data_IF_941277361714
#
_entry.id   IF_941277361714
#
_cell.length_a   1.000
_cell.length_b   1.000
_cell.length_c   1.000
_cell.angle_alpha   90.00
_cell.angle_beta   90.00
_cell.angle_gamma   90.00
#
_symmetry.space_group_name_H-M   'P 1'
#
loop_
_entity.id
_entity.type
_entity.pdbx_description
1 polymer ?
#
# COMPACT_ATOMS: atom_id res chain seq x y z
N UNK A 1 -10.95 -15.28 9.27
CA UNK A 1 -9.82 -15.46 7.91
C UNK A 1 -9.96 -14.30 7.88
N UNK A 2 -9.02 -13.55 7.40
CA UNK A 2 -8.36 -12.30 6.78
C UNK A 2 -9.19 -12.19 5.03
N UNK A 3 -9.46 -11.28 4.49
CA UNK A 3 -10.34 -11.05 3.29
C UNK A 3 -9.81 -10.27 2.83
N UNK A 4 -8.71 -11.30 1.58
CA UNK A 4 -7.62 -10.74 1.28
C UNK A 4 -8.13 -11.07 -0.50
N UNK A 5 -8.25 -9.99 -1.33
CA UNK A 5 -8.26 -9.94 -2.90
C UNK A 5 -7.02 -9.88 -3.38
N UNK A 6 -6.15 -10.51 -4.47
CA UNK A 6 -4.87 -10.87 -4.95
C UNK A 6 -4.85 -10.77 -6.90
N UNK A 7 -5.51 -9.34 -7.63
CA UNK A 7 -5.62 -9.77 -8.78
C UNK A 7 -4.17 -9.26 -9.12
N UNK A 8 -3.32 -10.64 -9.97
CA UNK A 8 -2.51 -10.18 -10.37
C UNK A 8 -2.22 -9.95 -11.88
N UNK A 9 -0.71 -9.02 -12.46
CA UNK A 9 -0.88 -8.62 -13.47
C UNK A 9 -1.86 -7.67 -13.73
N UNK A 10 -2.00 -7.04 -12.44
CA UNK A 10 -3.01 -5.88 -12.29
C UNK A 10 -2.09 -4.41 -13.12
N UNK A 11 -0.78 -4.50 -13.05
CA UNK A 11 0.12 -4.23 -13.99
C UNK A 11 1.14 -5.02 -14.77
N UNK A 12 1.14 -4.46 -15.97
CA UNK A 12 2.18 -5.65 -16.55
C UNK A 12 3.66 -5.07 -15.93
N UNK A 13 4.50 -6.09 -16.32
CA UNK A 13 6.00 -5.81 -15.62
C UNK A 13 6.72 -4.58 -16.44
N UNK A 14 6.51 -3.88 -17.61
CA UNK A 14 6.87 -3.28 -18.26
C UNK A 14 6.16 -1.76 -17.63
N UNK A 15 5.17 -1.66 -17.35
CA UNK A 15 4.15 -0.49 -16.40
C UNK A 15 5.30 -0.58 -15.55
N UNK A 16 5.52 -1.39 -14.64
CA UNK A 16 6.42 -1.64 -13.09
C UNK A 16 7.44 -1.33 -13.28
N UNK A 17 7.93 -1.53 -14.25
CA UNK A 17 9.52 -0.97 -14.62
C UNK A 17 9.63 0.52 -15.35
N UNK A 18 8.43 0.77 -16.22
CA UNK A 18 8.64 2.53 -16.52
C UNK A 18 8.03 3.40 -14.87
N UNK A 19 7.02 2.93 -14.39
CA UNK A 19 6.81 3.50 -13.08
C UNK A 19 8.16 3.56 -12.15
N UNK A 20 8.80 2.52 -11.99
CA UNK A 20 10.31 2.42 -10.93
C UNK A 20 10.37 3.43 -11.39
N UNK A 21 11.45 3.38 -12.91
CA UNK A 21 12.29 4.27 -13.23
C UNK A 21 11.46 6.02 -13.09
N UNK A 22 10.63 5.94 -13.45
CA UNK A 22 9.97 7.60 -13.30
C UNK A 22 9.76 8.11 -11.52
N UNK A 23 9.86 6.91 -10.78
CA UNK A 23 10.00 6.86 -9.27
C UNK A 23 11.02 7.51 -8.89
N UNK A 24 12.06 6.80 -9.59
CA UNK A 24 13.22 7.51 -9.31
C UNK A 24 14.14 8.39 -9.29
N UNK A 25 13.45 9.11 -10.38
CA UNK A 25 13.98 10.32 -10.39
C UNK A 25 12.52 11.62 -10.10
N UNK A 26 11.71 11.02 -9.33
CA UNK A 26 11.19 11.95 -8.41
C UNK A 26 11.40 12.50 -7.65
N UNK A 27 11.10 13.77 -7.11
CA UNK A 27 11.58 14.16 -5.91
C UNK A 27 10.52 13.09 -4.78
N UNK A 28 10.89 13.36 -3.64
CA UNK A 28 10.29 12.63 -2.24
C UNK A 28 10.26 13.22 -1.23
N UNK A 29 9.46 13.66 -0.60
CA UNK A 29 9.39 13.55 1.05
C UNK A 29 8.97 12.56 1.84
N UNK A 30 9.43 12.92 3.21
CA UNK A 30 9.08 11.55 4.20
C UNK A 30 7.31 11.58 4.47
N UNK A 31 6.97 10.41 4.43
CA UNK A 31 5.71 9.91 4.78
C UNK A 31 5.20 10.26 6.02
N UNK A 32 3.84 10.89 6.11
CA UNK A 32 3.54 11.38 7.13
C UNK A 32 2.67 9.81 7.40
N UNK A 33 2.05 9.95 9.22
CA UNK A 33 1.06 9.17 9.55
C UNK A 33 0.26 10.37 10.14
N UNK A 34 -0.85 9.59 10.57
CA UNK A 34 -2.43 10.67 10.65
C UNK A 34 -1.77 11.49 11.91
N UNK A 35 -2.50 12.83 12.00
CA UNK A 35 -2.06 13.35 13.44
C UNK A 35 -3.42 14.21 13.50
N UNK A 36 -3.58 15.12 14.54
CA UNK A 36 -4.96 16.03 14.67
C UNK A 36 -4.52 17.07 14.08
N UNK A 37 -3.35 17.46 13.41
CA UNK A 37 -2.89 18.37 12.78
C UNK A 37 -2.66 18.24 11.43
N UNK A 38 -3.58 19.57 10.31
CA UNK A 38 -3.29 19.21 9.09
C UNK A 38 -2.47 18.72 8.39
N UNK A 39 -2.50 17.84 6.84
CA UNK A 39 -1.48 17.15 6.86
C UNK A 39 -0.68 15.68 7.36
N UNK A 40 -1.08 15.54 8.52
CA UNK A 40 -0.34 14.66 9.28
C UNK A 40 1.11 14.57 10.16
N UNK A 41 1.60 14.25 10.67
CA UNK A 41 2.66 14.15 11.31
C UNK A 41 3.51 13.40 10.87
N UNK A 42 4.82 13.58 10.70
CA UNK A 42 6.34 12.59 10.81
C UNK A 42 6.61 11.88 12.04
N UNK A 43 6.60 10.77 12.17
CA UNK A 43 6.58 10.08 13.13
C UNK A 43 7.73 8.80 12.54
N UNK A 44 9.07 9.16 12.69
CA UNK A 44 9.96 8.25 12.10
C UNK A 44 9.99 6.81 13.17
N UNK A 45 9.66 6.59 14.20
CA UNK A 45 9.13 5.57 14.69
C UNK A 45 8.27 4.91 14.58
N UNK A 46 7.58 5.66 14.08
CA UNK A 46 6.46 4.72 13.47
C UNK A 46 6.32 4.43 12.13
N UNK A 47 6.45 5.05 11.23
CA UNK A 47 6.84 5.09 9.89
C UNK A 47 7.96 5.75 9.37
N UNK A 48 8.90 5.05 8.38
CA UNK A 48 9.82 5.27 7.79
C UNK A 48 9.40 4.90 5.99
N UNK A 49 9.14 5.57 5.01
CA UNK A 49 8.95 5.74 4.04
C UNK A 49 8.95 6.99 3.26
N UNK A 50 9.29 7.33 2.13
CA UNK A 50 9.12 8.21 1.29
C UNK A 50 7.94 7.84 0.03
N UNK A 51 7.26 9.37 -0.12
CA UNK A 51 6.21 9.32 -0.61
C UNK A 51 6.64 10.10 -2.05
N UNK A 52 6.79 9.79 -3.01
CA UNK A 52 7.57 10.11 -4.35
C UNK A 52 6.20 11.05 -5.25
N UNK A 53 6.63 12.12 -5.50
CA UNK A 53 6.06 13.32 -6.62
C UNK A 53 6.07 12.64 -8.09
N UNK A 54 4.87 12.47 -8.62
CA UNK A 54 4.44 12.25 -10.08
C UNK A 54 3.70 13.11 -10.62
N UNK A 55 3.65 12.89 -12.40
CA UNK A 55 2.99 13.66 -12.74
C UNK A 55 1.24 13.28 -12.45
N UNK A 56 0.54 14.48 -12.67
CA UNK A 56 -1.07 14.04 -12.33
C UNK A 56 -1.41 13.08 -13.67
N UNK A 57 -1.11 13.34 -14.81
CA UNK A 57 -1.27 11.84 -15.82
C UNK A 57 -1.08 10.44 -14.85
N UNK A 58 0.20 10.05 -14.58
CA UNK A 58 0.58 8.81 -13.83
C UNK A 58 -0.41 8.85 -12.63
N UNK A 59 -0.63 9.56 -11.97
CA UNK A 59 -2.12 9.23 -10.73
C UNK A 59 -3.02 9.01 -11.32
N UNK A 60 -3.45 9.86 -12.67
CA UNK A 60 -5.01 9.48 -12.76
C UNK A 60 -4.83 8.41 -13.80
N UNK A 61 -3.99 7.78 -14.39
CA UNK A 61 -3.89 6.46 -14.97
C UNK A 61 -3.97 5.52 -14.01
N UNK A 62 -3.47 5.48 -12.98
CA UNK A 62 -3.48 4.47 -11.74
C UNK A 62 -5.08 4.48 -11.43
N UNK A 63 -5.66 5.98 -10.88
CA UNK A 63 -6.99 5.94 -10.44
C UNK A 63 -7.97 5.16 -11.57
N UNK A 64 -7.69 5.90 -12.64
CA UNK A 64 -8.43 5.01 -13.85
C UNK A 64 -8.35 3.28 -13.78
N UNK A 65 -7.29 2.56 -13.55
CA UNK A 65 -7.14 1.51 -13.27
C UNK A 65 -8.02 0.62 -12.18
N UNK A 66 -7.37 1.65 -11.59
CA UNK A 66 -8.34 0.97 -9.64
C UNK A 66 -9.75 1.09 -9.67
N UNK A 67 -10.48 2.17 -10.39
CA UNK A 67 -11.68 2.33 -10.68
C UNK A 67 -12.39 1.32 -11.12
N UNK A 68 -11.73 0.57 -12.23
CA UNK A 68 -12.10 -0.62 -12.98
C UNK A 68 -12.13 -1.78 -12.40
N UNK A 69 -11.49 -1.95 -10.97
CA UNK A 69 -12.02 -2.90 -9.92
C UNK A 69 -12.82 -2.68 -9.14
N UNK A 70 -13.43 -1.42 -8.96
CA UNK A 70 -14.54 -1.06 -7.89
C UNK A 70 -15.69 -2.30 -8.18
N UNK A 71 -16.12 -2.25 -9.01
CA UNK A 71 -17.55 -3.04 -8.27
C UNK A 71 -17.50 -4.75 -8.42
N UNK A 72 -16.35 -4.99 -9.08
CA UNK A 72 -15.70 -6.42 -8.38
C UNK A 72 -15.80 -6.63 -7.33
N UNK A 73 -14.77 -5.50 -6.71
CA UNK A 73 -13.78 -5.45 -4.71
C UNK A 73 -15.21 -4.82 -4.07
N UNK A 74 -16.40 -4.25 -4.68
CA UNK A 74 -17.79 -4.11 -4.05
C UNK A 74 -18.41 -5.06 -3.04
N UNK A 75 -18.38 -6.39 -4.49
CA UNK A 75 -19.28 -7.25 -4.93
C UNK A 75 -18.55 -8.40 -3.89
N UNK A 76 -17.21 -8.20 -3.68
CA UNK A 76 -16.46 -9.38 -3.20
C UNK A 76 -16.08 -8.62 -1.52
N UNK A 77 -16.11 -7.57 -1.08
CA UNK A 77 -16.40 -7.11 0.15
C UNK A 77 -17.36 -6.84 0.57
N UNK A 78 -18.49 -7.21 -0.08
CA UNK A 78 -20.03 -6.85 -0.01
C UNK A 78 -19.94 -5.26 0.98
N UNK A 79 -19.15 -4.57 0.18
CA UNK A 79 -19.04 -2.89 0.98
C UNK A 79 -19.75 -1.98 -0.37
N UNK A 80 -20.49 -1.19 -0.48
CA UNK A 80 -20.79 0.09 -1.29
C UNK A 80 -19.29 0.83 -1.48
N UNK A 81 -18.79 0.81 -2.56
CA UNK A 81 -17.76 1.60 -2.82
C UNK A 81 -18.33 2.65 -3.90
N UNK A 82 -17.83 4.05 -3.60
CA UNK A 82 -18.01 5.20 -4.16
C UNK A 82 -16.75 5.74 -5.81
N UNK A 83 -15.88 5.70 -4.65
CA UNK A 83 -14.51 6.70 -5.32
C UNK A 83 -13.07 5.53 -5.08
N UNK A 84 -12.36 5.98 -5.09
CA UNK A 84 -10.87 6.09 -4.64
C UNK A 84 -9.76 7.31 -4.42
N UNK A 85 -9.68 6.86 -3.57
CA UNK A 85 -8.53 8.14 -3.34
C UNK A 85 -7.60 8.58 -4.02
N UNK A 86 -6.96 9.80 -4.27
CA UNK A 86 -5.48 9.83 -5.43
C UNK A 86 -4.41 8.94 -4.92
N UNK A 87 -3.66 8.17 -5.73
CA UNK A 87 -3.23 6.88 -5.61
C UNK A 87 -1.28 7.94 -4.64
N UNK A 88 -1.32 7.01 -3.63
CA UNK A 88 0.50 7.69 -2.91
C UNK A 88 1.37 6.67 -3.33
N UNK A 89 2.25 7.10 -4.10
CA UNK A 89 3.49 6.27 -4.86
C UNK A 89 4.59 6.12 -3.25
N UNK A 90 5.11 4.82 -3.15
CA UNK A 90 5.66 5.07 -1.88
C UNK A 90 7.09 4.09 -2.21
N UNK A 91 8.19 4.52 -1.77
CA UNK A 91 9.72 4.15 -2.03
C UNK A 91 10.10 3.77 -0.16
N UNK A 92 10.43 2.53 -0.16
CA UNK A 92 10.77 2.35 0.79
C UNK A 92 12.42 2.04 0.87
N UNK A 93 13.36 2.24 1.62
CA UNK A 93 14.87 1.77 1.43
C UNK A 93 15.04 0.57 2.62
N UNK A 94 16.26 0.09 3.07
CA UNK A 94 16.79 -0.72 3.54
C UNK A 94 16.70 0.24 5.19
N UNK A 95 16.19 -0.80 6.11
CA UNK A 95 15.80 -0.54 7.33
C UNK A 95 14.22 0.38 7.33
N UNK A 96 13.67 0.61 6.37
CA UNK A 96 12.71 1.70 5.86
C UNK A 96 11.05 0.41 6.36
N UNK A 97 10.10 0.92 7.22
CA UNK A 97 9.13 0.31 7.93
C UNK A 97 7.86 0.91 8.01
N UNK A 98 6.98 0.54 8.39
CA UNK A 98 5.77 0.80 8.73
C UNK A 98 5.07 0.07 9.60
N UNK A 99 4.87 0.46 10.85
CA UNK A 99 4.37 -0.69 12.27
C UNK A 99 2.48 -0.86 11.86
N UNK A 100 2.04 -1.61 12.93
CA UNK A 100 0.95 -1.94 12.52
C UNK A 100 0.18 -1.19 13.32
N UNK A 101 -0.77 -0.99 11.86
CA UNK A 101 -1.85 0.55 11.86
C UNK A 101 -2.93 -0.34 11.08
N UNK A 102 -4.17 0.24 11.39
CA UNK A 102 -5.21 0.28 10.30
C UNK A 102 -5.63 1.40 9.32
N UNK A 103 -5.94 1.34 8.58
CA UNK A 103 -6.03 2.61 7.31
C UNK A 103 -7.34 3.26 7.60
N UNK A 104 -8.62 2.58 7.94
CA UNK A 104 -10.09 3.66 8.47
C UNK A 104 -10.99 2.55 8.50
N UNK A 105 -12.34 3.07 8.63
CA UNK A 105 -13.44 2.58 9.23
C UNK A 105 -13.40 1.86 10.72
N UNK A 106 -12.56 2.27 11.18
CA UNK A 106 -12.95 1.76 13.00
C UNK A 106 -13.11 3.29 13.97
N UNK A 107 -13.61 2.99 15.22
CA UNK A 107 -14.18 4.30 15.90
C UNK A 107 -13.24 4.85 16.82
N UNK A 108 -11.81 4.26 16.04
CA UNK A 108 -10.34 5.06 16.74
C UNK A 108 -10.01 6.38 15.70
N UNK A 109 -10.70 6.18 14.73
CA UNK A 109 -10.48 7.24 13.00
C UNK A 109 -11.47 8.41 13.16
N UNK A 110 -10.86 9.81 13.08
CA UNK A 110 -11.92 10.46 13.47
C UNK A 110 -11.77 11.62 12.26
N UNK A 111 -10.26 11.50 11.34
CA UNK A 111 -10.33 12.31 10.36
C UNK A 111 -11.13 11.89 8.87
N UNK A 112 -10.90 12.18 7.48
CA UNK A 112 -11.38 11.86 6.41
C UNK A 112 -11.38 10.22 5.82
N UNK A 113 -10.06 9.77 6.94
CA UNK A 113 -9.80 8.01 6.64
C UNK A 113 -10.87 7.98 7.06
N UNK A 114 -11.74 7.47 7.99
CA UNK A 114 -12.99 6.62 8.53
C UNK A 114 -13.92 6.60 7.05
N UNK A 115 -13.70 6.78 6.81
CA UNK A 115 -14.68 6.87 5.44
C UNK A 115 -14.14 5.55 4.27
N UNK A 116 -12.86 5.06 4.55
CA UNK A 116 -12.02 3.93 3.90
C UNK A 116 -12.62 2.68 4.00
N UNK A 117 -12.88 1.82 3.20
CA UNK A 117 -13.41 1.05 3.27
C UNK A 117 -12.72 -0.33 2.99
N UNK A 118 -11.94 -0.01 1.59
CA UNK A 118 -11.26 -1.09 1.56
C UNK A 118 -9.65 0.15 1.30
N UNK A 119 -8.81 -0.78 1.23
CA UNK A 119 -7.10 -0.67 1.46
C UNK A 119 -7.17 -1.55 -0.05
N UNK A 120 -5.93 -0.91 -1.24
CA UNK A 120 -5.47 -1.37 -2.21
C UNK A 120 -3.99 -1.00 -2.19
N UNK A 121 -2.99 -1.62 -2.61
CA UNK A 121 -1.81 -2.25 -2.95
C UNK A 121 -1.09 -2.71 -3.96
N UNK A 122 -0.53 -1.79 -4.70
CA UNK A 122 0.12 -2.32 -5.77
C UNK A 122 1.53 -2.06 -5.69
N UNK A 123 1.97 -3.58 -5.85
CA UNK A 123 3.58 -3.72 -5.53
C UNK A 123 4.10 -3.77 -7.08
N UNK A 124 5.22 -2.83 -7.34
CA UNK A 124 5.86 -2.72 -8.28
C UNK A 124 7.67 -3.38 -8.13
N UNK A 125 8.44 -3.41 -7.07
CA UNK A 125 9.24 -4.27 -6.96
C UNK A 125 9.42 -5.35 -6.81
N UNK A 126 10.39 -6.72 -7.33
CA UNK A 126 10.00 -8.18 -6.99
C UNK A 126 10.83 -7.87 -5.64
N UNK A 127 10.56 -8.94 -4.64
CA UNK A 127 10.90 -9.20 -3.55
C UNK A 127 12.26 -10.70 -3.70
N UNK A 128 13.49 -10.58 -3.53
CA UNK A 128 14.46 -11.47 -3.39
C UNK A 128 15.10 -11.65 -1.75
N UNK A 129 15.50 -12.98 -1.67
CA UNK A 129 16.18 -13.17 -0.45
C UNK A 129 17.38 -12.79 -0.52
N UNK A 130 18.44 -12.62 -1.73
CA UNK A 130 19.81 -12.43 -1.80
C UNK A 130 19.23 -10.96 -2.59
N UNK A 131 20.69 -10.18 -2.61
CA UNK A 131 20.59 -8.88 -3.59
C UNK A 131 20.49 -9.36 -4.46
N UNK A 132 19.26 -8.58 -5.29
CA UNK A 132 19.39 -8.89 -6.85
C UNK A 132 19.24 -7.37 -7.68
N UNK A 133 19.52 -6.91 -8.89
CA UNK A 133 19.31 -6.10 -9.67
C UNK A 133 17.39 -5.96 -9.86
N UNK A 134 17.01 -4.55 -9.28
CA UNK A 134 15.87 -4.50 -9.29
C UNK A 134 14.94 -5.01 -8.24
N UNK A 135 15.44 -5.54 -7.34
CA UNK A 135 14.49 -6.58 -6.40
C UNK A 135 14.89 -5.24 -5.19
N UNK A 136 13.84 -5.91 -4.26
CA UNK A 136 14.24 -6.09 -2.60
C UNK A 136 13.94 -7.07 -1.98
N UNK A 137 14.52 -7.03 -0.54
CA UNK A 137 14.44 -8.38 0.72
C UNK A 137 14.12 -8.03 2.15
N UNK A 138 13.01 -8.62 2.56
CA UNK A 138 12.41 -7.95 3.74
C UNK A 138 11.34 -7.51 3.09
N UNK A 139 10.45 -6.41 3.96
CA UNK A 139 9.77 -5.38 3.78
C UNK A 139 8.24 -5.88 3.26
N UNK A 140 7.98 -7.18 3.73
CA UNK A 140 7.05 -7.96 3.56
C UNK A 140 5.37 -7.07 4.20
N UNK A 141 4.19 -6.89 3.18
CA UNK A 141 2.94 -6.27 3.88
C UNK A 141 2.65 -7.54 4.77
N UNK A 142 2.50 -7.91 6.41
CA UNK A 142 1.73 -8.49 6.90
C UNK A 142 0.40 -7.91 7.49
N UNK A 143 -0.64 -8.94 7.21
CA UNK A 143 -1.84 -8.32 7.59
C UNK A 143 -2.10 -9.87 9.45
N UNK A 144 -2.93 -8.62 9.78
CA UNK A 144 -2.94 -9.45 11.23
C UNK A 144 -4.20 -10.04 11.57
N UNK A 145 -4.66 -11.30 12.04
CA UNK A 145 -6.43 -11.50 11.96
C UNK A 145 -6.73 -11.08 13.47
N UNK A 146 -7.85 -11.17 13.67
CA UNK A 146 -8.78 -10.57 14.57
C UNK A 146 -8.54 -10.84 15.95
N UNK A 147 -8.19 -10.41 16.91
CA UNK A 147 -7.70 -10.10 17.93
C UNK A 147 -8.38 -11.48 19.18
N UNK A 148 -8.92 -12.04 18.51
CA UNK A 148 -9.99 -13.52 19.34
C UNK A 148 -9.69 -14.32 18.75
N UNK A 149 -8.33 -14.77 18.18
CA UNK A 149 -8.05 -15.86 17.66
C UNK A 149 -6.61 -16.14 18.22
N UNK A 150 -5.67 -17.53 17.42
CA UNK A 150 -4.68 -17.71 17.79
C UNK A 150 -3.86 -16.43 16.45
N UNK A 151 -3.12 -16.01 16.93
CA UNK A 151 -2.21 -15.06 16.32
C UNK A 151 -1.79 -15.06 15.11
N UNK A 152 -3.17 -14.60 14.43
CA UNK A 152 -2.62 -15.13 12.66
C UNK A 152 -2.25 -13.63 11.83
N UNK A 153 -0.86 -14.04 11.43
CA UNK A 153 0.23 -13.52 10.87
C UNK A 153 0.02 -13.53 8.98
N UNK A 154 -0.54 -12.86 8.18
CA UNK A 154 -0.13 -13.25 7.06
C UNK A 154 0.90 -12.40 6.01
N UNK A 155 2.25 -12.90 6.24
CA UNK A 155 3.27 -12.34 5.48
C UNK A 155 2.66 -12.44 3.78
N UNK A 156 2.66 -11.25 3.03
CA UNK A 156 2.70 -11.06 1.50
C UNK A 156 3.89 -10.43 1.25
N UNK A 157 4.35 -11.09 0.30
CA UNK A 157 5.44 -10.52 -0.95
C UNK A 157 5.03 -10.65 -2.23
N UNK A 158 4.01 -10.15 -2.82
CA UNK A 158 3.82 -10.22 -4.44
C UNK A 158 4.50 -10.10 -5.03
N UNK A 159 3.99 -10.87 -6.59
CA UNK A 159 4.91 -10.22 -7.77
C UNK A 159 4.27 -9.10 -8.25
N UNK A 160 5.75 -8.46 -8.64
CA UNK A 160 5.31 -6.80 -9.57
C UNK A 160 4.49 -7.32 -10.16
N UNK A 161 3.42 -5.95 -9.97
CA UNK A 161 2.24 -5.96 -10.79
C UNK A 161 0.71 -6.33 -10.16
N UNK A 162 0.85 -7.04 -9.06
CA UNK A 162 -0.13 -7.73 -8.18
C UNK A 162 -0.52 -6.55 -7.92
N UNK A 163 -2.02 -6.61 -7.77
CA UNK A 163 -3.08 -5.36 -7.01
C UNK A 163 -3.05 -6.26 -5.21
N UNK A 164 -3.15 -5.74 -4.43
CA UNK A 164 -3.62 -6.48 -3.53
C UNK A 164 -4.65 -5.57 -2.08
N UNK A 165 -5.92 -6.25 -2.11
CA UNK A 165 -6.76 -5.66 -1.76
C UNK A 165 -7.54 -6.01 0.12
N UNK A 166 -7.74 -5.42 0.83
CA UNK A 166 -8.00 -5.77 2.07
C UNK A 166 -9.49 -4.68 2.59
N UNK A 167 -9.92 -5.08 3.70
CA UNK A 167 -10.59 -4.40 4.29
C UNK A 167 -10.18 -3.07 5.00
N UNK A 168 -10.34 -1.81 4.91
CA UNK A 168 -9.79 -0.77 5.88
C UNK A 168 -8.91 -1.07 7.14
N UNK A 169 -9.79 -1.73 7.94
CA UNK A 169 -10.51 -1.99 9.33
C UNK A 169 -8.71 -3.23 9.85
N UNK A 170 -8.69 -4.19 8.66
CA UNK A 170 -7.40 -4.67 8.98
C UNK A 170 -5.92 -4.42 9.40
N UNK A 171 -5.70 -4.70 10.68
CA UNK A 171 -4.58 -4.54 11.38
C UNK A 171 -3.57 -4.65 10.09
N UNK A 172 -2.48 -4.15 9.68
CA UNK A 172 -1.36 -4.54 8.79
C UNK A 172 -0.19 -4.15 9.11
N UNK A 173 0.87 -4.05 8.02
CA UNK A 173 2.31 -3.52 9.23
C UNK A 173 3.09 -3.81 7.62
N UNK A 174 3.79 -2.94 7.44
CA UNK A 174 5.32 -3.33 6.33
C UNK A 174 6.50 -3.71 7.26
N UNK A 175 7.01 -4.75 7.08
CA UNK A 175 8.55 -5.25 7.79
C UNK A 175 9.61 -4.45 7.52
N UNK A 176 10.59 -4.28 8.16
CA UNK A 176 11.60 -3.72 7.77
C UNK A 176 12.45 -3.97 6.48
N UNK A 177 12.40 -3.22 5.80
CA UNK A 177 13.37 -3.72 4.07
C UNK A 177 14.53 -3.80 4.35
N UNK A 178 15.05 -4.97 3.95
CA UNK A 178 16.50 -6.07 4.31
C UNK A 178 17.78 -4.92 3.45
N UNK A 179 17.39 -5.42 2.29
CA UNK A 179 18.11 -4.34 1.12
C UNK A 179 17.42 -4.23 -0.13
N UNK A 180 17.90 -3.21 -1.20
CA UNK A 180 17.00 -3.14 -2.41
C UNK A 180 16.20 -1.55 -1.99
N UNK A 181 15.45 -1.66 -3.22
CA UNK A 181 14.11 -0.47 -3.16
C UNK A 181 13.29 -0.91 -3.32
N UNK A 182 11.88 -0.90 -2.31
CA UNK A 182 10.59 -1.56 -2.39
C UNK A 182 9.27 -0.12 -2.62
N UNK A 183 9.11 -0.57 -4.31
CA UNK A 183 7.84 0.72 -4.76
C UNK A 183 6.90 -0.11 -4.43
N UNK A 184 5.84 0.51 -3.86
CA UNK A 184 3.92 0.32 -3.84
C UNK A 184 3.80 1.48 -4.46
N UNK A 185 2.30 1.26 -4.92
CA UNK A 185 1.35 2.42 -4.62
C UNK A 185 0.05 2.05 -3.53
N UNK A 186 -0.95 3.00 -3.13
CA UNK A 186 -1.34 2.84 -1.77
C UNK A 186 -2.45 3.42 -2.27
N UNK A 187 -3.98 3.20 -2.18
CA UNK A 187 -5.08 3.76 -2.61
C UNK A 187 -5.99 3.45 -1.70
N UNK A 188 -7.10 4.11 -1.40
CA UNK A 188 -8.12 3.32 -0.54
C UNK A 188 -9.74 3.92 -1.67
N UNK A 189 -10.40 2.71 -1.06
CA UNK A 189 -11.52 2.91 -1.98
C UNK A 189 -12.64 3.51 -0.54
N UNK A 190 -13.43 4.36 -0.88
CA UNK A 190 -14.61 4.96 0.42
C UNK A 190 -16.02 4.76 -0.16
#
# INVERSE_FOLDING_TARGET
MIDIVEVKSFLSGAECAALRAELRQAAGAQSTVLSPDPGGAIKPLVRRATRMSVPPRTAEHVTARLMQQKDALARRFGQALSSCEPPQFLRYLAGDFFVAHQDGNTPLIHDHSRFRKVSALIFLSACSEAPAPESYGGGALVLHGPYSGPDLRVPLNPEPGTLVCFRAETTHEVLPVAHGERFTIVSWYL
#
